data_IF_181122389830
#
_entry.id   IF_181122389830
#
_cell.length_a   1.000
_cell.length_b   1.000
_cell.length_c   1.000
_cell.angle_alpha   90.00
_cell.angle_beta   90.00
_cell.angle_gamma   90.00
#
_symmetry.space_group_name_H-M   'P 1'
#
loop_
_entity.id
_entity.type
_entity.pdbx_description
1 polymer ?
#
# COMPACT_ATOMS: atom_id res chain seq x y z
N UNK A 1 5.55 -4.74 -23.68
CA UNK A 1 4.98 -5.75 -24.87
C UNK A 1 5.96 -6.45 -25.65
N UNK A 2 6.35 -7.73 -24.98
CA UNK A 2 6.78 -8.68 -25.43
C UNK A 2 6.38 -9.26 -26.60
N UNK A 3 6.54 -9.21 -27.54
CA UNK A 3 5.42 -10.38 -29.07
C UNK A 3 5.09 -11.69 -28.41
N UNK A 4 5.62 -12.41 -27.47
CA UNK A 4 5.65 -13.70 -27.34
C UNK A 4 4.23 -13.96 -26.19
N UNK A 5 4.52 -12.76 -25.24
CA UNK A 5 3.71 -12.70 -24.30
C UNK A 5 2.39 -11.80 -24.87
N UNK A 6 2.36 -10.67 -25.98
CA UNK A 6 0.89 -10.98 -26.46
C UNK A 6 0.41 -11.83 -27.47
N UNK A 7 1.45 -12.68 -27.91
CA UNK A 7 0.90 -13.73 -28.48
C UNK A 7 0.36 -14.67 -27.74
N UNK A 8 0.67 -14.68 -26.84
CA UNK A 8 0.31 -16.28 -25.63
C UNK A 8 -1.50 -15.11 -25.19
N UNK A 9 -1.20 -14.10 -24.62
CA UNK A 9 -2.35 -13.23 -24.13
C UNK A 9 -3.48 -13.30 -25.39
N UNK A 10 -3.31 -13.42 -26.74
CA UNK A 10 -4.58 -12.92 -27.63
C UNK A 10 -4.30 -15.01 -27.71
N UNK A 11 -3.85 -15.71 -27.07
CA UNK A 11 -4.42 -17.26 -27.38
C UNK A 11 -5.17 -18.24 -25.99
N UNK A 12 -5.40 -16.85 -25.34
CA UNK A 12 -5.95 -16.98 -23.81
C UNK A 12 -5.50 -17.51 -22.87
N UNK A 13 -4.21 -17.41 -23.19
CA UNK A 13 -3.26 -18.22 -21.87
C UNK A 13 -3.04 -16.61 -20.48
N UNK A 14 -3.16 -17.32 -19.21
CA UNK A 14 -2.97 -16.39 -18.50
C UNK A 14 -1.58 -15.87 -18.23
N UNK A 15 -1.65 -15.01 -17.99
CA UNK A 15 -0.12 -13.95 -17.55
C UNK A 15 0.20 -13.57 -16.22
N UNK A 16 0.88 -13.98 -15.03
CA UNK A 16 1.30 -13.94 -14.16
C UNK A 16 2.60 -13.47 -14.11
N UNK A 17 2.63 -12.11 -13.02
CA UNK A 17 3.82 -11.84 -12.58
C UNK A 17 3.98 -12.27 -11.53
N UNK A 18 5.14 -11.94 -10.78
CA UNK A 18 5.96 -12.48 -9.52
C UNK A 18 4.71 -12.57 -8.27
N UNK A 19 4.15 -11.27 -8.16
CA UNK A 19 2.95 -10.97 -7.26
C UNK A 19 2.12 -11.85 -7.09
N UNK A 20 1.51 -12.09 -8.41
CA UNK A 20 0.55 -13.10 -8.45
C UNK A 20 1.03 -14.93 -8.22
N UNK A 21 2.52 -15.12 -8.67
CA UNK A 21 3.41 -15.88 -8.58
C UNK A 21 3.49 -16.56 -6.95
N UNK A 22 3.95 -15.05 -6.44
CA UNK A 22 4.34 -15.47 -4.91
C UNK A 22 3.00 -15.81 -4.04
N UNK A 23 1.72 -14.67 -4.19
CA UNK A 23 0.89 -14.44 -3.64
C UNK A 23 -0.09 -16.17 -3.55
N UNK A 24 -0.07 -17.08 -4.61
CA UNK A 24 -0.58 -18.42 -4.97
C UNK A 24 0.00 -19.61 -4.18
N UNK A 25 1.59 -19.16 -4.17
CA UNK A 25 2.28 -20.06 -3.23
C UNK A 25 2.74 -19.64 -1.85
N UNK A 26 2.19 -18.70 -1.55
CA UNK A 26 2.70 -18.36 -0.11
C UNK A 26 1.33 -17.91 0.83
N UNK A 27 1.45 -17.85 2.16
CA UNK A 27 0.25 -17.81 3.30
C UNK A 27 0.37 -16.73 3.86
N UNK A 28 -0.78 -16.70 4.60
CA UNK A 28 -0.84 -15.48 6.05
C UNK A 28 -1.43 -14.35 5.39
N UNK A 29 -1.78 -13.28 5.80
CA UNK A 29 -2.07 -11.50 5.59
C UNK A 29 -0.71 -10.75 4.88
N UNK A 30 -1.21 -9.48 4.00
CA UNK A 30 -0.16 -8.60 2.97
C UNK A 30 -0.76 -7.53 3.77
N UNK A 31 0.14 -6.74 3.74
CA UNK A 31 0.10 -5.24 3.50
C UNK A 31 0.81 -5.01 2.31
N UNK A 32 0.00 -4.36 1.15
CA UNK A 32 0.69 -3.68 0.00
C UNK A 32 0.35 -2.70 -0.13
N UNK A 33 1.78 -1.70 -0.83
CA UNK A 33 1.63 -0.38 -0.84
C UNK A 33 2.75 0.13 -2.18
N UNK A 34 2.01 1.06 -3.00
CA UNK A 34 2.05 1.40 -4.13
C UNK A 34 1.95 3.15 -4.17
N UNK A 35 2.25 3.22 -4.86
CA UNK A 35 2.15 4.94 -5.40
C UNK A 35 3.43 5.43 -6.13
N UNK A 36 3.84 6.72 -6.91
CA UNK A 36 5.19 7.30 -7.34
C UNK A 36 5.80 7.24 -6.63
N UNK A 37 5.81 7.79 -5.46
CA UNK A 37 7.04 8.44 -4.81
C UNK A 37 6.53 7.65 -3.01
N UNK A 38 7.77 7.51 -2.33
CA UNK A 38 7.43 6.99 -0.86
C UNK A 38 7.20 5.66 -0.77
N UNK A 39 7.22 4.51 -1.68
CA UNK A 39 6.93 3.72 -1.20
C UNK A 39 8.03 2.56 -0.62
N UNK A 40 9.18 2.82 -0.78
CA UNK A 40 10.27 2.41 -0.15
C UNK A 40 10.47 2.57 1.09
N UNK A 41 9.78 3.80 1.39
CA UNK A 41 9.97 4.45 3.13
C UNK A 41 9.08 4.12 3.87
N UNK A 42 7.66 4.21 3.34
CA UNK A 42 6.79 3.62 3.91
C UNK A 42 6.97 2.15 3.98
N UNK A 43 6.83 1.40 2.72
CA UNK A 43 7.16 0.00 3.48
C UNK A 43 8.16 -0.94 4.53
N UNK A 44 9.30 0.08 4.49
CA UNK A 44 10.62 -0.16 6.03
C UNK A 44 9.85 0.06 6.53
N UNK A 45 9.36 1.05 7.06
CA UNK A 45 8.50 1.79 8.31
C UNK A 45 7.59 0.89 8.96
N UNK A 46 6.17 0.53 8.18
CA UNK A 46 5.40 -0.30 8.11
C UNK A 46 5.66 -1.76 8.45
N UNK A 47 7.38 -2.50 7.79
CA UNK A 47 7.79 -3.59 8.23
C UNK A 47 8.33 -3.27 9.60
N UNK A 48 9.05 -2.21 10.14
CA UNK A 48 9.41 -2.15 11.45
C UNK A 48 8.33 -2.21 12.21
N UNK A 49 7.21 -1.72 12.08
CA UNK A 49 5.87 -1.41 13.18
C UNK A 49 5.66 -2.77 13.41
N UNK A 50 5.71 -3.34 11.99
CA UNK A 50 5.12 -4.59 11.97
C UNK A 50 5.88 -5.76 13.10
N UNK A 51 6.97 -6.06 12.64
CA UNK A 51 8.05 -6.79 13.53
C UNK A 51 7.84 -6.76 15.14
N UNK A 52 7.31 -5.47 15.95
CA UNK A 52 7.31 -5.04 16.96
C UNK A 52 6.36 -6.21 17.54
N UNK A 53 5.35 -6.53 16.54
CA UNK A 53 3.98 -7.18 17.43
C UNK A 53 3.66 -8.59 16.37
N UNK A 54 4.60 -9.13 15.65
CA UNK A 54 4.16 -10.13 15.19
C UNK A 54 5.67 -11.19 14.44
N UNK A 55 5.65 -12.11 14.65
CA UNK A 55 6.82 -12.91 14.71
C UNK A 55 7.30 -13.15 13.65
N UNK A 56 6.42 -13.15 13.00
CA UNK A 56 7.04 -13.54 10.82
C UNK A 56 6.81 -12.79 10.71
N UNK A 57 7.53 -11.25 10.02
CA UNK A 57 7.14 -10.46 9.10
C UNK A 57 8.12 -10.65 8.00
N UNK A 58 7.57 -10.83 6.69
CA UNK A 58 8.11 -10.79 5.73
C UNK A 58 8.09 -9.34 4.73
N UNK A 59 9.35 -8.13 4.79
CA UNK A 59 9.29 -7.62 3.61
C UNK A 59 9.78 -7.29 2.48
N UNK A 60 8.97 -7.35 1.73
CA UNK A 60 8.98 -7.75 0.20
C UNK A 60 8.99 -6.88 -0.76
N UNK A 61 8.91 -7.51 -2.67
CA UNK A 61 8.50 -6.96 -3.42
C UNK A 61 9.40 -6.18 -4.36
N UNK A 62 8.85 -4.74 -4.60
CA UNK A 62 9.75 -4.11 -6.11
C UNK A 62 11.18 -3.92 -5.69
N UNK A 63 11.14 -3.62 -4.81
CA UNK A 63 13.00 -3.25 -3.93
C UNK A 63 13.58 -4.53 -3.10
N UNK A 64 14.69 -4.33 -3.06
CA UNK A 64 15.40 -5.62 -1.99
C UNK A 64 14.80 -7.34 -2.21
N UNK A 65 13.96 -7.44 -1.39
CA UNK A 65 13.90 -9.11 -1.23
C UNK A 65 12.50 -9.32 -2.36
N UNK A 66 12.84 -10.11 -3.36
CA UNK A 66 11.44 -10.30 -4.28
C UNK A 66 10.75 -11.62 -3.38
N UNK A 67 9.15 -10.99 -3.67
CA UNK A 67 8.00 -11.20 -2.39
C UNK A 67 8.61 -13.54 -3.46
N UNK A 68 8.66 -13.90 -4.07
CA UNK A 68 8.51 -15.41 -4.38
C UNK A 68 9.76 -16.21 -3.73
N UNK A 69 11.04 -15.00 -3.47
CA UNK A 69 12.04 -15.95 -2.71
C UNK A 69 11.61 -16.35 -1.12
N UNK A 70 10.36 -15.47 -1.22
CA UNK A 70 9.91 -15.62 0.93
C UNK A 70 8.90 -16.37 0.87
N UNK A 71 8.16 -16.51 -0.16
CA UNK A 71 6.89 -17.67 0.16
C UNK A 71 7.47 -18.85 0.93
N UNK A 72 8.21 -19.19 0.88
CA UNK A 72 8.61 -20.69 1.54
C UNK A 72 9.12 -20.63 3.06
N UNK A 73 8.22 -21.36 3.61
CA UNK A 73 7.50 -21.69 4.78
C UNK A 73 6.71 -20.46 5.38
N UNK A 74 6.18 -19.94 4.28
CA UNK A 74 5.29 -18.82 5.17
C UNK A 74 4.20 -19.47 5.66
N UNK A 75 3.56 -19.30 6.52
CA UNK A 75 2.09 -19.63 7.50
C UNK A 75 1.00 -18.90 7.52
N UNK A 76 -0.18 -19.39 7.88
CA UNK A 76 -1.28 -18.32 8.39
C UNK A 76 -1.09 -17.28 9.19
N UNK A 77 0.23 -17.22 10.28
CA UNK A 77 0.63 -16.34 10.76
C UNK A 77 1.44 -14.97 10.41
N UNK A 78 2.00 -15.59 9.09
CA UNK A 78 2.85 -14.72 8.27
C UNK A 78 2.24 -13.52 7.97
N UNK A 79 3.06 -12.19 8.24
CA UNK A 79 2.82 -10.81 7.76
C UNK A 79 3.39 -10.22 6.56
N UNK A 80 3.28 -10.39 5.46
CA UNK A 80 3.90 -9.56 4.49
C UNK A 80 3.92 -8.46 4.27
N UNK A 81 4.54 -7.76 4.39
CA UNK A 81 4.82 -5.82 3.63
C UNK A 81 5.40 -6.13 2.35
N UNK A 82 4.52 -6.08 1.60
CA UNK A 82 4.88 -6.01 0.00
C UNK A 82 5.13 -4.24 -0.82
N UNK A 83 6.07 -4.29 -0.92
CA UNK A 83 5.89 -2.61 -1.76
C UNK A 83 6.05 -2.99 -3.60
N UNK A 84 4.76 -2.54 -4.14
CA UNK A 84 4.54 -3.10 -5.49
C UNK A 84 4.35 -1.79 -6.14
N UNK A 85 5.39 -1.70 -7.68
CA UNK A 85 5.19 -1.13 -8.58
C UNK A 85 3.57 -1.15 -9.49
N UNK A 86 3.50 -0.23 -10.33
CA UNK A 86 2.62 -0.26 -11.58
C UNK A 86 2.60 -1.44 -12.13
N UNK A 87 3.63 -1.74 -12.93
CA UNK A 87 4.38 -3.01 -13.86
C UNK A 87 3.36 -4.37 -13.25
N UNK A 88 4.06 -4.69 -11.87
CA UNK A 88 3.86 -5.55 -11.49
C UNK A 88 2.09 -5.80 -11.02
N UNK A 89 1.53 -4.68 -10.91
CA UNK A 89 0.27 -4.56 -10.69
C UNK A 89 -0.57 -5.06 -12.07
N UNK A 90 -0.14 -4.57 -13.14
CA UNK A 90 -0.95 -5.44 -14.31
C UNK A 90 -1.04 -6.44 -14.88
N UNK A 91 -0.35 -7.72 -13.74
CA UNK A 91 -0.61 -9.44 -13.79
C UNK A 91 -0.87 -9.85 -12.80
N UNK A 92 -1.49 -9.02 -11.94
CA UNK A 92 -2.42 -9.53 -11.16
C UNK A 92 -3.67 -10.39 -11.45
N UNK A 93 -3.99 -11.30 -10.93
CA UNK A 93 -5.52 -12.00 -10.93
C UNK A 93 -6.28 -12.01 -9.83
N UNK A 94 -5.72 -12.69 -9.35
CA UNK A 94 -6.34 -13.26 -7.55
C UNK A 94 -5.47 -12.62 -6.55
N UNK A 95 -4.83 -11.71 -6.43
CA UNK A 95 -3.75 -11.01 -5.49
C UNK A 95 -4.49 -10.28 -4.59
N UNK A 96 -5.28 -10.11 -3.01
CA UNK A 96 -5.50 -9.85 -2.20
C UNK A 96 -4.84 -9.06 -1.21
N UNK A 97 -4.83 -8.37 -1.10
CA UNK A 97 -3.86 -7.90 0.35
C UNK A 97 -5.10 -7.32 1.44
N UNK A 98 -5.05 -7.61 2.43
CA UNK A 98 -5.72 -7.20 3.86
C UNK A 98 -5.96 -5.79 3.81
N UNK A 99 -5.03 -5.15 4.10
CA UNK A 99 -4.54 -3.63 3.81
C UNK A 99 -3.47 -3.20 3.06
N UNK A 100 -4.19 -1.92 2.09
CA UNK A 100 -3.33 -1.98 0.96
C UNK A 100 -2.98 -0.12 0.95
N UNK A 101 -2.36 0.27 0.68
CA UNK A 101 -1.68 1.79 0.09
C UNK A 101 -1.70 2.64 -0.93
N UNK A 102 -2.39 3.35 -1.64
CA UNK A 102 -1.58 3.83 -2.50
C UNK A 102 -1.69 5.67 -2.29
N UNK A 103 -0.18 5.92 -1.74
CA UNK A 103 0.89 6.90 -1.44
C UNK A 103 0.34 8.30 -2.14
N UNK A 104 0.56 8.26 -3.36
CA UNK A 104 0.55 9.22 -4.21
C UNK A 104 0.58 8.68 -6.06
N UNK A 105 -0.33 9.59 -6.78
CA UNK A 105 -0.15 9.32 -8.11
C UNK A 105 0.12 10.84 -8.98
N UNK A 106 1.54 11.23 -9.14
CA UNK A 106 1.80 11.78 -10.13
C UNK A 106 2.95 11.23 -11.56
N UNK A 107 2.45 12.30 -12.84
CA UNK A 107 3.01 11.69 -13.54
C UNK A 107 4.00 11.15 -13.85
N UNK A 108 4.22 10.02 -14.28
CA UNK A 108 5.52 8.94 -14.24
C UNK A 108 5.34 7.56 -15.29
N UNK A 109 6.87 7.09 -15.30
CA UNK A 109 6.46 5.96 -16.49
C UNK A 109 5.20 5.61 -17.55
N UNK A 110 5.18 7.40 -18.12
CA UNK A 110 3.92 7.73 -19.30
C UNK A 110 5.00 6.94 -20.77
N UNK A 111 5.56 6.94 -20.95
CA UNK A 111 6.59 6.14 -21.82
C UNK A 111 6.44 4.11 -21.74
N UNK A 112 5.83 3.74 -20.96
CA UNK A 112 5.19 2.59 -20.45
C UNK A 112 3.67 2.04 -20.32
N UNK A 113 3.10 3.26 -20.04
CA UNK A 113 1.88 3.43 -19.87
C UNK A 113 0.36 3.90 -20.12
N UNK A 114 1.93 4.49 -21.29
CA UNK A 114 0.82 5.45 -22.44
C UNK A 114 0.34 7.03 -22.07
N UNK A 115 -0.56 6.51 -21.21
CA UNK A 115 -1.50 7.89 -20.54
C UNK A 115 -1.37 7.83 -19.21
N UNK A 116 -2.03 8.88 -18.37
CA UNK A 116 -2.19 9.20 -17.02
C UNK A 116 -3.45 8.41 -16.48
N UNK A 117 -4.42 7.49 -17.07
CA UNK A 117 -5.94 7.15 -16.86
C UNK A 117 -5.35 5.44 -16.69
N UNK A 118 -4.46 5.19 -17.74
CA UNK A 118 -3.73 3.34 -17.48
C UNK A 118 -3.06 3.77 -16.52
N UNK A 119 -1.96 4.65 -15.86
CA UNK A 119 -0.98 4.69 -14.95
C UNK A 119 -1.68 4.66 -13.49
N UNK A 120 -2.78 5.21 -13.00
CA UNK A 120 -3.92 5.66 -12.32
C UNK A 120 -4.38 4.23 -11.78
N UNK A 121 -5.01 3.39 -13.43
CA UNK A 121 -5.70 2.23 -13.06
C UNK A 121 -4.63 1.15 -12.69
N UNK A 122 -3.52 1.25 -13.05
CA UNK A 122 -2.58 0.23 -12.66
C UNK A 122 -1.91 0.00 -11.27
N UNK A 123 -2.05 1.63 -10.47
CA UNK A 123 -2.51 1.65 -9.26
C UNK A 123 -3.61 1.21 -8.56
N UNK A 124 -4.58 1.63 -9.12
CA UNK A 124 -5.71 1.29 -8.40
C UNK A 124 -6.23 -0.28 -8.33
N UNK A 125 -5.56 -1.27 -9.02
CA UNK A 125 -6.18 -2.64 -9.30
C UNK A 125 -4.86 -3.13 -7.75
N UNK A 126 -4.21 -2.29 -6.86
CA UNK A 126 -4.23 -3.50 -5.94
C UNK A 126 -5.29 -3.34 -4.58
N UNK A 127 -6.32 -2.54 -5.19
CA UNK A 127 -7.68 -2.78 -4.43
C UNK A 127 -8.31 -3.77 -5.07
N UNK A 128 -8.17 -4.37 -6.53
CA UNK A 128 -9.36 -4.68 -7.31
C UNK A 128 -10.16 -6.19 -6.81
N UNK A 129 -9.58 -6.74 -5.65
CA UNK A 129 -10.32 -8.12 -5.24
C UNK A 129 -10.04 -7.85 -3.72
N UNK A 130 -10.12 -6.90 -3.18
CA UNK A 130 -10.64 -6.16 -1.69
C UNK A 130 -12.30 -6.33 -1.54
N UNK A 131 -12.62 -6.09 -0.74
CA UNK A 131 -14.10 -5.90 -0.17
C UNK A 131 -14.13 -5.13 0.75
N UNK A 132 -15.39 -5.11 1.50
CA UNK A 132 -15.24 -4.22 2.67
C UNK A 132 -14.96 -4.88 4.15
N UNK A 133 -14.11 -5.44 3.89
CA UNK A 133 -13.70 -6.64 5.12
C UNK A 133 -11.95 -5.88 4.90
N UNK A 134 -11.74 -4.90 4.19
CA UNK A 134 -10.20 -4.63 3.30
C UNK A 134 -10.34 -3.42 3.90
N UNK A 135 -9.01 -2.76 3.96
CA UNK A 135 -8.42 -1.88 4.29
C UNK A 135 -8.10 -0.71 2.77
N UNK A 136 -7.72 0.31 2.41
CA UNK A 136 -7.15 0.93 1.66
C UNK A 136 -6.75 2.41 2.41
N UNK A 137 -5.05 2.88 2.23
CA UNK A 137 -4.67 3.60 3.26
C UNK A 137 -4.61 5.20 1.74
N UNK A 138 -5.18 5.98 1.62
CA UNK A 138 -4.81 7.28 0.58
C UNK A 138 -4.60 8.24 1.20
N UNK A 139 -3.78 9.06 0.63
CA UNK A 139 -3.58 10.71 0.46
C UNK A 139 -4.70 11.12 0.13
N UNK A 140 -5.58 12.13 1.14
CA UNK A 140 -6.24 13.11 1.25
C UNK A 140 -6.08 14.50 0.19
N UNK A 141 -4.79 14.43 0.04
CA UNK A 141 -3.91 15.99 -0.58
C UNK A 141 -4.03 15.73 -2.26
N UNK A 142 -4.05 14.59 -2.29
CA UNK A 142 -4.43 13.75 -4.13
C UNK A 142 -6.16 14.04 -4.65
N UNK A 143 -5.75 14.63 -5.54
CA UNK A 143 -7.11 15.21 -5.92
C UNK A 143 -7.71 13.70 -6.76
N UNK A 144 -6.68 12.54 -7.22
CA UNK A 144 -7.17 11.37 -8.04
C UNK A 144 -7.65 10.20 -7.37
N UNK A 145 -6.75 10.76 -6.14
CA UNK A 145 -6.90 9.27 -4.73
C UNK A 145 -8.38 9.86 -4.02
N UNK A 146 -8.59 10.88 -3.58
CA UNK A 146 -9.79 11.43 -3.03
C UNK A 146 -11.48 10.99 -4.13
N UNK A 147 -11.04 11.13 -5.05
CA UNK A 147 -12.16 10.47 -6.31
C UNK A 147 -12.09 9.21 -6.14
N UNK A 148 -11.44 8.49 -6.53
CA UNK A 148 -11.16 6.70 -6.30
C UNK A 148 -11.49 6.38 -5.14
N UNK A 149 -11.43 6.84 -3.92
CA UNK A 149 -12.28 6.37 -2.57
C UNK A 149 -13.68 6.10 -2.77
N UNK A 150 -14.53 7.02 -3.52
CA UNK A 150 -16.03 6.66 -3.90
C UNK A 150 -16.04 5.26 -4.72
N UNK A 151 -14.91 5.25 -4.95
CA UNK A 151 -15.07 3.30 -5.83
C UNK A 151 -14.43 2.39 -5.22
N UNK A 152 -13.22 2.80 -4.01
CA UNK A 152 -12.51 2.02 -3.33
C UNK A 152 -13.82 0.37 -3.36
N UNK A 153 -13.70 -0.72 -3.48
CA UNK A 153 -13.72 -1.53 -2.73
C UNK A 153 -13.98 -1.75 -0.82
N UNK A 154 -12.79 -1.66 -0.85
CA UNK A 154 -12.39 -2.00 0.44
C UNK A 154 -12.87 -0.48 1.43
N UNK A 155 -12.25 -0.12 2.75
CA UNK A 155 -12.90 0.56 3.98
C UNK A 155 -12.01 1.77 3.77
N UNK A 156 -11.70 2.92 3.19
CA UNK A 156 -11.04 4.40 2.86
C UNK A 156 -10.40 4.37 4.46
N UNK A 157 -9.08 4.65 4.35
CA UNK A 157 -8.56 5.88 5.60
C UNK A 157 -7.61 6.30 5.01
N UNK A 158 -8.13 7.89 5.40
CA UNK A 158 -7.19 8.83 5.00
C UNK A 158 -5.99 9.05 5.56
N UNK A 159 -5.07 9.73 5.01
CA UNK A 159 -3.92 10.30 5.50
C UNK A 159 -3.73 12.01 4.83
N UNK A 160 -3.26 12.90 5.52
CA UNK A 160 -3.08 14.19 5.49
C UNK A 160 -2.39 15.18 5.86
N UNK A 161 -1.31 15.46 5.15
CA UNK A 161 -0.48 17.00 6.05
C UNK A 161 -1.17 18.01 5.83
N UNK A 162 -2.05 18.72 5.14
CA UNK A 162 -2.53 20.29 5.41
C UNK A 162 -3.79 19.81 5.68
N UNK A 163 -4.60 19.13 5.49
CA UNK A 163 -5.95 18.99 6.02
C UNK A 163 -6.19 18.29 7.83
N UNK A 164 -7.34 18.93 8.47
CA UNK A 164 -7.50 18.32 9.39
C UNK A 164 -8.70 17.52 9.01
N UNK A 165 -8.69 15.96 9.21
CA UNK A 165 -9.64 15.03 8.86
C UNK A 165 -10.71 14.86 10.30
N UNK A 166 -11.47 14.10 9.77
CA UNK A 166 -13.02 14.11 10.92
C UNK A 166 -12.64 12.66 10.99
N UNK A 167 -12.30 11.68 9.99
CA UNK A 167 -11.21 10.35 10.23
C UNK A 167 -10.11 10.36 9.56
N UNK A 168 -9.21 9.33 10.09
CA UNK A 168 -8.26 8.90 9.44
C UNK A 168 -7.13 9.77 10.31
N UNK A 169 -5.90 9.90 9.88
CA UNK A 169 -4.47 10.09 10.05
C UNK A 169 -4.36 11.81 9.65
N UNK A 170 -4.10 12.94 10.54
CA UNK A 170 -3.20 14.33 9.89
C UNK A 170 -2.50 14.89 10.35
N UNK A 171 -1.84 15.75 10.44
CA UNK A 171 -0.88 16.46 11.12
C UNK A 171 -1.30 17.65 11.20
N UNK A 172 -1.09 17.89 12.86
CA UNK A 172 -1.90 18.98 13.43
C UNK A 172 -0.58 19.88 14.20
N UNK A 173 0.03 21.08 13.92
CA UNK A 173 1.15 21.10 13.84
C UNK A 173 2.71 20.48 13.75
N UNK A 174 3.09 19.97 14.66
CA UNK A 174 4.40 18.81 14.67
C UNK A 174 3.77 17.87 15.27
N UNK A 175 2.49 17.44 15.63
CA UNK A 175 1.75 16.07 16.04
C UNK A 175 0.84 15.57 15.02
N UNK A 176 1.47 14.19 14.80
CA UNK A 176 0.72 13.09 13.84
C UNK A 176 -0.64 12.94 15.02
N UNK A 177 -1.84 13.33 14.53
CA UNK A 177 -3.18 12.89 15.53
C UNK A 177 -3.63 11.63 14.37
N UNK A 178 -4.44 10.83 14.89
CA UNK A 178 -5.41 9.67 14.60
C UNK A 178 -6.98 10.51 15.21
N UNK A 179 -7.85 10.57 14.16
CA UNK A 179 -9.49 10.70 14.45
C UNK A 179 -10.14 9.82 13.81
N UNK A 180 -11.02 9.30 14.73
CA UNK A 180 -11.81 8.38 14.76
C UNK A 180 -12.95 8.26 15.71
N UNK A 181 -13.99 7.82 15.18
CA UNK A 181 -15.12 7.93 16.21
C UNK A 181 -15.40 8.76 17.05
N UNK A 182 -15.32 10.40 16.37
CA UNK A 182 -15.35 11.88 17.10
C UNK A 182 -13.91 11.81 18.43
N UNK A 183 -13.17 10.91 18.62
CA UNK A 183 -12.20 11.01 19.17
C UNK A 183 -11.17 11.67 18.32
N UNK A 184 -9.94 12.28 19.29
CA UNK A 184 -8.13 12.51 18.25
C UNK A 184 -7.37 11.75 19.28
N UNK A 185 -6.93 11.04 18.96
CA UNK A 185 -5.93 10.46 19.65
C UNK A 185 -4.36 11.14 18.91
N UNK A 186 -3.22 11.74 20.10
CA UNK A 186 -1.71 11.85 19.54
C UNK A 186 -1.26 10.26 19.15
N UNK A 187 -0.78 10.78 17.89
CA UNK A 187 0.11 9.32 17.59
C UNK A 187 1.79 9.62 17.71
N UNK A 188 2.05 10.65 17.50
CA UNK A 188 3.46 10.82 17.88
C UNK A 188 3.93 12.44 17.44
N UNK A 189 4.92 12.91 17.64
CA UNK A 189 5.18 14.19 17.63
C UNK A 189 6.24 13.91 16.85
N UNK A 190 6.27 14.79 15.63
CA UNK A 190 7.52 14.55 14.36
C UNK A 190 8.83 15.28 14.17
N UNK A 191 8.75 15.97 15.31
CA UNK A 191 10.28 16.67 16.02
C UNK A 191 10.84 14.84 17.11
N UNK A 192 9.89 13.74 17.26
CA UNK A 192 10.62 12.77 17.84
C UNK A 192 11.46 11.72 16.94
N UNK A 193 10.60 11.65 15.68
CA UNK A 193 11.23 10.66 14.13
C UNK A 193 12.65 11.57 13.56
N UNK A 194 13.75 10.75 13.19
CA UNK A 194 15.20 11.62 13.01
C UNK A 194 14.72 11.24 11.32
N UNK A 195 13.28 11.64 10.77
CA UNK A 195 12.89 11.67 9.42
C UNK A 195 13.20 13.33 9.28
N UNK A 196 13.43 13.38 8.20
CA UNK A 196 13.41 15.43 7.81
C UNK A 196 12.38 15.83 6.34
N UNK A 197 11.53 16.28 6.66
CA UNK A 197 10.87 16.90 5.40
C UNK A 197 9.25 16.29 5.30
N UNK A 198 7.94 17.05 5.10
CA UNK A 198 7.10 17.07 5.12
C UNK A 198 6.53 15.40 4.29
N UNK A 199 7.22 15.15 3.31
CA UNK A 199 6.78 13.83 2.63
C UNK A 199 6.90 12.94 3.46
N UNK A 200 8.26 12.66 4.30
CA UNK A 200 8.37 11.69 5.47
C UNK A 200 7.14 11.22 6.46
N UNK A 201 6.73 12.80 7.09
CA UNK A 201 5.66 12.62 7.62
C UNK A 201 4.47 12.18 7.15
N UNK A 202 4.00 11.95 6.09
CA UNK A 202 2.75 11.66 5.03
C UNK A 202 3.33 9.78 4.91
N UNK A 203 4.38 9.73 4.55
CA UNK A 203 4.84 8.38 5.03
C UNK A 203 4.79 7.85 6.62
N UNK A 204 5.11 8.21 7.82
CA UNK A 204 4.71 7.81 8.72
C UNK A 204 3.15 8.05 8.89
N UNK A 205 2.32 8.75 8.70
CA UNK A 205 0.99 8.98 8.80
C UNK A 205 0.38 7.30 7.53
N UNK A 206 1.05 7.22 6.75
CA UNK A 206 0.55 5.79 5.97
C UNK A 206 0.76 5.06 6.77
N UNK A 207 1.87 4.36 7.27
CA UNK A 207 2.82 3.57 7.79
C UNK A 207 1.91 2.79 9.04
N UNK A 208 1.32 4.20 9.93
CA UNK A 208 0.55 4.19 10.83
C UNK A 208 -0.79 3.60 10.75
N UNK A 209 -1.38 4.14 9.59
CA UNK A 209 -2.50 3.73 9.19
C UNK A 209 -2.75 2.58 8.80
N UNK A 210 -1.72 2.18 7.94
CA UNK A 210 -1.88 0.72 7.45
C UNK A 210 -1.80 -0.38 8.50
N UNK A 211 -0.81 -0.11 9.93
CA UNK A 211 -0.70 -0.71 10.72
C UNK A 211 -1.45 -1.16 11.73
N UNK A 212 -2.40 0.05 12.08
CA UNK A 212 -3.96 0.29 12.76
C UNK A 212 -4.86 -0.56 12.24
N UNK A 213 -5.13 -0.18 11.05
CA UNK A 213 -5.71 -0.93 10.08
C UNK A 213 -5.84 -2.56 10.32
N UNK A 214 -4.54 -2.99 10.23
CA UNK A 214 -4.29 -4.45 10.34
C UNK A 214 -4.22 -5.18 11.65
N UNK A 215 -4.82 -4.60 13.06
CA UNK A 215 -4.56 -4.41 14.26
C UNK A 215 -3.54 -4.16 15.29
N UNK A 216 -2.75 -3.50 14.98
CA UNK A 216 -1.57 -2.95 16.00
C UNK A 216 -2.51 -2.01 16.72
N UNK A 217 -2.67 -2.14 18.06
CA UNK A 217 -2.76 -1.24 18.65
C UNK A 217 -1.92 -0.47 18.94
N UNK A 218 -2.94 1.12 19.21
CA UNK A 218 -2.40 2.51 19.55
C UNK A 218 -1.20 2.86 20.54
N UNK A 219 -1.23 1.79 21.51
CA UNK A 219 -0.03 2.02 22.79
C UNK A 219 0.89 1.12 22.77
#
# INVERSE_FOLDING_TARGET
DIPMVNSLRDRGVKIWGEIELAYTFGAGEIIAITGTNGKTTTTALTGEIMKNYFKDVRVVGNIGIPYTSMVTGSTGETVTVAEISSFQLETIDTFKPHVSAILNITPDHLNRHHTMENYIRAKEDITKNQTADDYCVLNYEDEVLRNFAAECPAKVIFFSSKSELSEGFYLDGDIIIYAHDGVRDEVIDVNELNLLGKHNFENVMAACAMSISFGVPMD
#
